data_IF_297238904497
#
_entry.id   IF_297238904497
#
_cell.length_a   1.000
_cell.length_b   1.000
_cell.length_c   1.000
_cell.angle_alpha   90.00
_cell.angle_beta   90.00
_cell.angle_gamma   90.00
#
_symmetry.space_group_name_H-M   'P 1'
#
loop_
_entity.id
_entity.type
_entity.pdbx_description
1 polymer ?
#
# COMPACT_ATOMS: atom_id res chain seq x y z
N UNK A 1 6.83 -14.68 26.11
CA UNK A 1 6.63 -14.34 25.00
C UNK A 1 7.20 -13.02 24.06
N UNK A 2 5.93 -12.17 24.36
CA UNK A 2 5.74 -10.97 24.19
C UNK A 2 6.92 -10.08 25.14
N UNK A 3 7.19 -10.70 25.82
CA UNK A 3 8.35 -9.41 26.35
C UNK A 3 9.76 -9.56 25.88
N UNK A 4 9.50 -10.38 25.09
CA UNK A 4 10.60 -10.89 24.05
C UNK A 4 10.79 -9.89 22.84
N UNK A 5 9.38 -9.60 22.77
CA UNK A 5 9.46 -8.86 21.33
C UNK A 5 9.56 -6.93 21.31
N UNK A 6 10.94 -7.22 20.34
CA UNK A 6 11.57 -6.22 20.45
C UNK A 6 11.91 -5.51 18.84
N UNK A 7 11.62 -4.20 18.42
CA UNK A 7 12.18 -3.75 16.84
C UNK A 7 13.32 -2.82 17.46
N UNK A 8 14.33 -3.44 17.00
CA UNK A 8 15.35 -1.71 16.79
C UNK A 8 15.14 -1.19 15.68
N UNK A 9 15.70 -0.02 16.04
CA UNK A 9 15.95 1.07 15.80
C UNK A 9 15.94 1.00 14.01
N UNK A 10 16.79 -0.16 13.28
CA UNK A 10 17.50 -0.01 12.09
C UNK A 10 15.85 -0.74 11.31
N UNK A 11 15.29 -1.79 12.30
CA UNK A 11 13.90 -2.71 11.66
C UNK A 11 12.51 -1.49 11.43
N UNK A 12 12.67 -0.72 12.50
CA UNK A 12 11.36 0.03 12.47
C UNK A 12 10.90 0.57 11.31
N UNK A 13 11.91 1.13 10.43
CA UNK A 13 10.87 1.91 8.85
C UNK A 13 10.33 0.91 8.61
N UNK A 14 11.11 -0.47 8.40
CA UNK A 14 10.77 -1.66 7.45
C UNK A 14 9.11 -2.17 8.40
N UNK A 15 9.38 -2.35 9.35
CA UNK A 15 8.50 -2.88 9.86
C UNK A 15 7.00 -2.28 10.22
N UNK A 16 7.07 -0.69 9.96
CA UNK A 16 6.14 0.14 9.71
C UNK A 16 5.44 -0.13 8.29
N UNK A 17 6.45 -0.10 7.56
CA UNK A 17 6.14 -0.19 5.69
C UNK A 17 5.47 -1.67 6.05
N UNK A 18 6.09 -2.67 6.31
CA UNK A 18 5.24 -3.37 6.20
C UNK A 18 3.77 -3.90 6.87
N UNK A 19 3.47 -3.14 7.93
CA UNK A 19 1.94 -3.11 8.55
C UNK A 19 0.92 -2.29 7.83
N UNK A 20 1.72 -1.57 7.06
CA UNK A 20 0.66 -0.47 6.49
C UNK A 20 0.39 -1.22 4.92
N UNK A 21 1.46 -2.06 4.45
CA UNK A 21 1.07 -2.38 3.38
C UNK A 21 0.20 -3.58 3.32
N UNK A 22 0.35 -4.46 4.25
CA UNK A 22 -0.73 -5.28 4.48
C UNK A 22 -1.89 -5.17 5.22
N UNK A 23 -1.84 -4.02 5.66
CA UNK A 23 -2.89 -3.87 6.38
C UNK A 23 -4.06 -3.29 5.73
N UNK A 24 -3.68 -2.71 4.25
CA UNK A 24 -4.59 -2.04 3.42
C UNK A 24 -5.35 -1.13 4.02
N UNK A 25 -5.65 -0.73 5.02
CA UNK A 25 -6.23 0.62 5.35
C UNK A 25 -5.18 1.24 6.61
N UNK A 26 -5.69 2.69 6.66
CA UNK A 26 -4.54 3.71 7.07
C UNK A 26 -4.73 3.22 8.76
N UNK A 27 -3.65 3.09 9.38
CA UNK A 27 -3.25 2.95 10.78
C UNK A 27 -2.42 4.41 11.57
N UNK A 28 -2.96 4.33 12.63
CA UNK A 28 -2.38 5.56 13.12
C UNK A 28 -1.02 5.15 13.40
N UNK A 29 -0.46 6.20 14.26
CA UNK A 29 1.11 6.74 14.73
C UNK A 29 0.91 5.69 16.33
N UNK A 30 -0.34 6.02 17.25
CA UNK A 30 -0.54 5.56 17.97
C UNK A 30 -0.57 4.13 18.05
N UNK A 31 -1.31 3.33 16.95
CA UNK A 31 -1.49 1.85 17.14
C UNK A 31 -0.33 1.06 16.58
N UNK A 32 0.22 2.18 15.60
CA UNK A 32 2.01 1.51 15.03
C UNK A 32 2.44 1.45 16.74
N UNK A 33 2.28 2.22 17.35
CA UNK A 33 3.40 2.01 18.40
C UNK A 33 2.87 0.84 19.28
N UNK A 34 1.98 0.96 19.87
CA UNK A 34 1.25 0.04 20.13
C UNK A 34 1.65 -1.67 19.91
N UNK A 35 1.16 -1.68 18.30
CA UNK A 35 1.73 -2.72 17.69
C UNK A 35 3.04 -3.24 17.77
N UNK A 36 3.93 -2.17 17.96
CA UNK A 36 5.73 -2.28 17.69
C UNK A 36 6.38 -2.39 18.89
N UNK A 37 5.48 -1.71 20.19
CA UNK A 37 5.56 -1.80 21.55
C UNK A 37 6.71 -0.76 21.66
N UNK A 38 7.22 0.51 20.71
CA UNK A 38 7.68 1.29 20.88
C UNK A 38 7.28 2.56 21.13
N UNK A 39 8.08 3.78 21.08
CA UNK A 39 7.51 5.08 21.93
C UNK A 39 6.89 5.69 20.29
N UNK A 40 5.73 6.62 20.19
CA UNK A 40 5.08 7.01 19.43
C UNK A 40 6.48 8.36 18.37
N UNK A 41 7.03 8.68 19.30
CA UNK A 41 7.75 9.38 18.99
C UNK A 41 8.52 9.10 18.13
N UNK A 42 8.99 7.99 18.07
CA UNK A 42 10.08 7.01 17.60
C UNK A 42 8.96 6.60 15.73
N UNK A 43 8.14 6.50 16.05
CA UNK A 43 7.21 5.84 14.94
C UNK A 43 7.18 6.82 14.38
N UNK A 44 6.77 8.55 14.57
CA UNK A 44 6.26 9.62 13.80
C UNK A 44 8.05 9.97 13.02
N UNK A 45 8.76 9.73 13.52
CA UNK A 45 10.36 9.88 13.21
C UNK A 45 10.30 8.96 11.88
N UNK A 46 10.63 7.65 12.09
CA UNK A 46 10.25 6.72 10.85
C UNK A 46 9.25 6.93 10.15
N UNK A 47 8.34 7.06 10.57
CA UNK A 47 7.20 7.76 9.24
C UNK A 47 7.89 8.48 8.36
N UNK A 48 8.08 9.96 9.33
CA UNK A 48 9.26 11.08 8.39
C UNK A 48 9.80 10.47 7.37
N UNK A 49 10.57 9.49 7.83
CA UNK A 49 11.84 9.13 7.31
C UNK A 49 10.90 8.16 5.59
N UNK A 50 9.87 7.54 6.23
CA UNK A 50 9.43 6.81 5.19
C UNK A 50 8.73 7.74 4.21
N UNK A 51 8.32 8.25 4.81
CA UNK A 51 7.20 9.25 3.77
C UNK A 51 8.41 10.08 2.41
N UNK A 52 9.38 10.86 3.44
CA UNK A 52 10.62 11.12 2.57
C UNK A 52 11.29 10.06 1.12
N UNK A 53 11.46 8.93 1.42
CA UNK A 53 11.72 8.04 0.80
C UNK A 53 11.02 7.66 -0.04
N UNK A 54 10.03 7.76 -0.15
CA UNK A 54 8.58 7.36 -0.59
C UNK A 54 8.47 8.50 -2.14
N UNK A 55 8.83 9.76 -1.22
CA UNK A 55 8.44 10.78 -1.78
C UNK A 55 9.40 11.58 -2.92
N UNK A 56 10.58 10.69 -2.62
CA UNK A 56 11.87 10.96 -3.55
C UNK A 56 12.37 10.05 -4.50
N UNK A 57 11.57 9.30 -4.48
CA UNK A 57 11.58 8.12 -5.78
C UNK A 57 11.14 8.50 -6.85
N UNK A 58 11.55 9.31 -7.89
CA UNK A 58 11.01 9.81 -8.83
C UNK A 58 10.21 8.76 -10.01
N UNK A 59 10.46 7.44 -9.47
CA UNK A 59 10.18 6.47 -10.56
C UNK A 59 9.17 5.66 -9.80
N UNK A 60 8.45 6.30 -8.40
CA UNK A 60 7.94 4.85 -8.55
C UNK A 60 6.29 5.30 -8.58
N UNK A 61 5.93 4.62 -7.78
CA UNK A 61 4.11 4.18 -8.09
C UNK A 61 3.74 4.53 -7.12
N UNK A 62 4.11 4.88 -5.29
CA UNK A 62 3.72 4.34 -4.47
C UNK A 62 3.75 5.78 -3.50
N UNK A 63 3.13 5.94 -2.94
CA UNK A 63 3.49 7.04 -1.48
C UNK A 63 2.89 6.57 -0.24
N UNK A 64 3.52 7.27 0.83
CA UNK A 64 2.92 7.03 2.26
C UNK A 64 2.17 8.07 2.53
N UNK A 65 0.88 7.99 2.63
CA UNK A 65 0.03 9.30 3.20
C UNK A 65 -0.24 9.75 4.45
N UNK A 66 -0.22 10.67 5.13
CA UNK A 66 -0.58 10.61 6.21
C UNK A 66 -2.49 11.09 5.94
N UNK A 67 -3.64 10.57 6.49
CA UNK A 67 -4.50 10.99 6.48
C UNK A 67 -5.34 10.83 7.83
N UNK A 68 -5.71 12.43 8.23
CA UNK A 68 -5.99 12.83 9.55
C UNK A 68 -4.79 12.32 10.61
N UNK A 69 -5.07 11.26 11.33
CA UNK A 69 -3.86 10.94 12.14
C UNK A 69 -3.78 9.96 12.32
N UNK A 70 -3.70 9.13 10.53
CA UNK A 70 -3.22 7.82 10.32
C UNK A 70 -2.36 7.70 9.11
N UNK A 71 -1.98 6.66 8.86
CA UNK A 71 -0.98 6.34 7.95
C UNK A 71 -1.49 6.03 6.35
N UNK A 72 -1.25 5.30 5.21
CA UNK A 72 -1.25 4.52 4.30
C UNK A 72 -0.34 4.66 3.31
N UNK A 73 -0.48 3.62 3.09
CA UNK A 73 0.25 3.41 1.18
C UNK A 73 -0.55 3.36 0.79
N UNK A 74 -0.26 4.40 -0.50
CA UNK A 74 -1.31 4.01 -1.44
C UNK A 74 -0.75 4.31 -2.76
N UNK A 75 -1.08 4.52 -4.14
CA UNK A 75 -0.56 4.63 -5.35
C UNK A 75 -0.86 6.22 -5.49
N UNK A 76 0.42 6.23 -5.98
CA UNK A 76 0.35 7.80 -6.53
C UNK A 76 -0.67 7.67 -7.64
N UNK A 77 -1.42 9.81 -7.56
CA UNK A 77 -2.42 9.96 -8.57
C UNK A 77 -2.24 9.53 -9.86
N UNK A 78 -0.82 10.00 -10.31
CA UNK A 78 -0.73 9.26 -11.61
C UNK A 78 -1.00 8.21 -12.17
N UNK A 79 -1.14 7.17 -10.76
CA UNK A 79 -1.12 5.69 -11.58
C UNK A 79 -2.14 5.16 -11.82
N UNK A 80 -3.46 6.40 -11.64
CA UNK A 80 -4.66 6.42 -11.74
C UNK A 80 -5.56 5.37 -13.47
N UNK A 81 -4.68 5.93 -14.40
CA UNK A 81 -4.85 5.32 -15.61
C UNK A 81 -4.39 3.94 -15.35
N UNK A 82 -3.28 3.72 -15.17
CA UNK A 82 -3.24 2.86 -15.48
C UNK A 82 -3.56 1.41 -14.09
N UNK A 83 -4.37 1.55 -13.30
CA UNK A 83 -4.80 1.17 -12.17
C UNK A 83 -6.45 1.03 -13.10
N UNK A 84 -6.52 1.54 -13.63
CA UNK A 84 -7.94 1.42 -13.69
C UNK A 84 -7.95 0.17 -15.05
N UNK A 85 -7.01 -0.16 -15.83
CA UNK A 85 -6.73 -0.87 -16.71
C UNK A 85 -7.14 -2.50 -16.03
N UNK A 86 -6.68 -2.25 -14.80
CA UNK A 86 -6.61 -3.85 -14.17
C UNK A 86 -8.02 -4.10 -13.62
N UNK A 87 -8.55 -2.78 -13.57
CA UNK A 87 -10.05 -3.58 -12.95
C UNK A 87 -11.34 -3.02 -14.32
N UNK A 88 -10.83 -2.88 -15.66
CA UNK A 88 -11.83 -2.18 -16.36
C UNK A 88 -12.23 -4.15 -17.04
N UNK A 89 -13.46 -3.82 -17.16
CA UNK A 89 -14.63 -4.98 -17.19
C UNK A 89 -14.11 -5.38 -18.33
N UNK A 90 -13.99 -6.69 -18.32
CA UNK A 90 -13.46 -7.39 -19.56
C UNK A 90 -14.51 -7.09 -20.90
N UNK A 91 -15.52 -7.40 -20.10
CA UNK A 91 -16.68 -7.20 -21.35
C UNK A 91 -16.55 -6.04 -22.09
N UNK A 92 -15.73 -5.03 -21.85
CA UNK A 92 -15.42 -3.88 -22.99
C UNK A 92 -14.62 -4.53 -23.71
N UNK A 93 -13.94 -5.47 -23.69
CA UNK A 93 -12.76 -5.84 -24.69
C UNK A 93 -13.51 -6.09 -25.93
N UNK A 94 -13.60 -5.41 -26.63
CA UNK A 94 -14.33 -5.98 -27.61
C UNK A 94 -14.03 -6.90 -28.23
N UNK A 95 -14.57 -6.94 -28.45
CA UNK A 95 -14.43 -7.25 -28.71
C UNK A 95 -14.51 -8.03 -29.78
N UNK A 96 -14.50 -7.86 -29.48
CA UNK A 96 -14.73 -7.97 -30.27
C UNK A 96 -15.39 -8.90 -30.33
N UNK A 97 -15.29 -9.20 -30.94
CA UNK A 97 -16.27 -10.10 -31.08
C UNK A 97 -15.46 -11.39 -31.43
N UNK A 98 -15.43 -11.61 -31.26
CA UNK A 98 -15.18 -12.49 -31.60
C UNK A 98 -14.80 -12.90 -30.72
N UNK A 99 -13.37 -12.68 -30.75
CA UNK A 99 -12.56 -12.83 -30.21
C UNK A 99 -12.51 -12.91 -29.02
N UNK A 100 -13.21 -12.60 -28.37
CA UNK A 100 -13.46 -12.17 -27.56
C UNK A 100 -14.28 -12.79 -26.85
N UNK A 101 -14.78 -13.94 -26.94
CA UNK A 101 -15.52 -14.35 -26.49
C UNK A 101 -14.61 -15.18 -25.86
N UNK A 102 -13.49 -15.47 -26.17
CA UNK A 102 -12.69 -16.52 -25.26
C UNK A 102 -12.22 -15.80 -24.84
N UNK A 103 -11.83 -14.55 -25.11
CA UNK A 103 -11.06 -13.74 -24.14
C UNK A 103 -12.11 -13.67 -22.87
N UNK A 104 -13.49 -13.40 -22.97
CA UNK A 104 -13.82 -13.04 -21.73
C UNK A 104 -14.12 -14.40 -20.93
N UNK A 105 -13.72 -15.32 -21.37
CA UNK A 105 -13.50 -16.35 -20.24
C UNK A 105 -12.66 -16.31 -19.28
N UNK A 106 -11.63 -16.11 -19.97
CA UNK A 106 -10.83 -15.87 -18.99
C UNK A 106 -10.94 -14.76 -17.79
N UNK A 107 -11.00 -13.64 -18.73
CA UNK A 107 -11.14 -12.97 -17.95
C UNK A 107 -11.86 -12.97 -16.64
N UNK A 108 -12.60 -13.31 -16.67
CA UNK A 108 -13.46 -13.18 -15.15
C UNK A 108 -12.97 -13.72 -14.50
N UNK A 109 -12.24 -14.65 -14.41
CA UNK A 109 -12.13 -15.37 -13.35
C UNK A 109 -11.61 -14.88 -12.76
N UNK A 110 -10.66 -13.62 -12.58
CA UNK A 110 -10.25 -13.10 -11.86
C UNK A 110 -10.10 -11.97 -11.31
N UNK A 111 -10.61 -11.42 -11.79
CA UNK A 111 -10.76 -10.67 -11.02
C UNK A 111 -10.53 -10.16 -10.41
N UNK A 112 -9.85 -10.42 -10.74
CA UNK A 112 -9.20 -10.20 -9.45
C UNK A 112 -9.55 -9.71 -9.11
#
# INVERSE_FOLDING_TARGET
>A
MEDEFRVTAQELPGAIESLLFVSGDPISADKLAELLNVKKSAVEEALKSLVSRYKNNPWGGLEIRKIEESYAIMTRPEQKKFIERLYAPKAQVPLSQASYETLAVIAYNQPC
#
